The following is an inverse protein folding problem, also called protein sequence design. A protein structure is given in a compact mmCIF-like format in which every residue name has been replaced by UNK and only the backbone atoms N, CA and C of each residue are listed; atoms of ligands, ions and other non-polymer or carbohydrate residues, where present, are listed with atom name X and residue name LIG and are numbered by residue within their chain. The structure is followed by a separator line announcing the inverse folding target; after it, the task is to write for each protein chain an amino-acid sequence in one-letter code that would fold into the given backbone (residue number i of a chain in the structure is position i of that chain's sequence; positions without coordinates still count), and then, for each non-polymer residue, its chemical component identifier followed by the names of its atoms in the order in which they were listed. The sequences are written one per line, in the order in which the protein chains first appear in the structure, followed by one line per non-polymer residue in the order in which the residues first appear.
data_IF_765420384102
#
_entry.id   IF_765420384102
#
_cell.length_a   1.000
_cell.length_b   1.000
_cell.length_c   1.000
_cell.angle_alpha   90.00
_cell.angle_beta   90.00
_cell.angle_gamma   90.00
#
_symmetry.space_group_name_H-M   'P 1'
#
loop_
_entity.id
_entity.type
_entity.pdbx_description
1 polymer ?
#
# COMPACT_ATOMS: atom_id res chain seq x y z
N UNK A 1 18.28 1.32 3.47
CA UNK A 1 17.16 1.50 2.43
C UNK A 1 15.85 2.44 3.38
N UNK A 2 15.06 2.67 1.79
CA UNK A 2 14.50 3.84 2.27
C UNK A 2 13.38 3.34 3.17
N UNK A 3 12.46 3.63 4.20
CA UNK A 3 11.17 2.98 4.66
C UNK A 3 9.97 3.25 3.08
N UNK A 4 10.26 4.42 2.42
CA UNK A 4 9.33 4.51 0.77
C UNK A 4 9.39 3.53 0.34
N UNK A 5 10.62 2.80 0.08
CA UNK A 5 10.58 1.83 -0.82
C UNK A 5 10.73 0.51 -0.22
N UNK A 6 10.21 0.31 0.98
CA UNK A 6 10.35 -0.73 1.84
C UNK A 6 8.36 -0.81 1.87
N UNK A 7 8.03 0.72 1.99
CA UNK A 7 6.37 0.67 1.71
C UNK A 7 6.04 0.15 0.40
N UNK A 8 6.41 0.89 -0.57
CA UNK A 8 6.16 0.55 -2.13
C UNK A 8 5.98 -0.73 -2.35
N UNK A 9 7.20 -1.59 -2.16
CA UNK A 9 7.16 -3.03 -2.38
C UNK A 9 6.20 -4.06 -1.33
N UNK A 10 5.72 -3.74 -0.31
CA UNK A 10 5.44 -4.59 0.55
C UNK A 10 3.90 -4.17 -0.02
N UNK A 11 3.12 -2.99 -0.15
CA UNK A 11 2.08 -2.35 -0.48
C UNK A 11 1.72 -3.24 -1.98
N UNK A 12 2.79 -3.38 -3.08
CA UNK A 12 2.44 -3.33 -4.49
C UNK A 12 2.10 -5.50 -4.13
N UNK A 13 3.07 -5.90 -3.41
CA UNK A 13 2.91 -7.17 -2.88
C UNK A 13 2.12 -7.91 -2.48
N UNK A 14 1.32 -7.20 -1.32
CA UNK A 14 0.08 -7.16 -0.62
C UNK A 14 -0.96 -7.13 -1.51
N UNK A 15 -1.07 -6.25 -2.28
CA UNK A 15 -2.06 -5.79 -3.50
C UNK A 15 -2.30 -6.99 -4.27
N UNK A 16 -1.29 -7.48 -4.57
CA UNK A 16 -0.94 -8.41 -6.08
C UNK A 16 -1.68 -9.65 -5.35
N UNK A 17 -1.15 -9.93 -3.83
CA UNK A 17 -1.11 -11.21 -3.48
C UNK A 17 -2.83 -11.57 -3.15
N UNK A 18 -3.81 -10.43 -3.24
CA UNK A 18 -5.34 -10.69 -3.14
C UNK A 18 -5.69 -10.02 -4.98
N UNK A 19 -5.21 -9.96 -5.82
CA UNK A 19 -5.46 -10.60 -6.95
C UNK A 19 -6.22 -8.51 -7.43
N UNK A 20 -5.67 -7.57 -6.53
CA UNK A 20 -6.57 -6.31 -6.99
C UNK A 20 -5.77 -5.64 -7.37
N UNK A 21 -6.37 -4.70 -8.54
CA UNK A 21 -5.47 -3.73 -9.05
C UNK A 21 -5.52 -2.39 -8.69
N UNK A 22 -4.87 -1.61 -8.50
CA UNK A 22 -4.07 -0.28 -8.33
C UNK A 22 -5.77 0.61 -8.08
N UNK A 23 -6.49 0.44 -8.59
CA UNK A 23 -7.97 1.00 -9.26
C UNK A 23 -8.74 0.66 -8.27
N UNK A 24 -9.07 -0.60 -8.08
CA UNK A 24 -10.10 -1.73 -7.07
C UNK A 24 -9.10 -1.02 -5.55
N UNK A 25 -7.79 -1.27 -5.28
CA UNK A 25 -8.02 -0.81 -3.63
C UNK A 25 -7.84 0.21 -3.37
N UNK A 26 -7.99 1.22 -4.03
CA UNK A 26 -8.00 2.92 -4.03
C UNK A 26 -9.37 2.72 -3.56
N UNK A 27 -10.34 2.41 -4.90
CA UNK A 27 -11.98 2.39 -4.15
C UNK A 27 -12.45 2.08 -2.84
N UNK A 28 -11.92 0.66 -2.46
CA UNK A 28 -12.24 -0.20 -1.55
C UNK A 28 -11.47 0.82 -0.20
N UNK A 29 -10.50 1.53 -0.54
CA UNK A 29 -10.11 2.58 0.75
C UNK A 29 -10.90 3.42 0.74
N UNK A 30 -11.48 4.09 -0.16
CA UNK A 30 -12.26 5.07 -0.45
C UNK A 30 -10.99 6.11 -0.23
N UNK A 31 -10.13 6.34 -1.38
CA UNK A 31 -9.17 6.95 -1.29
C UNK A 31 -8.48 7.32 -2.78
N UNK A 32 -8.12 8.34 -3.28
CA UNK A 32 -7.91 8.90 -4.63
C UNK A 32 -7.44 7.70 -5.34
N UNK A 33 -8.13 7.41 -7.07
CA UNK A 33 -7.60 6.27 -7.52
C UNK A 33 -5.93 6.25 -8.27
N UNK A 34 -5.46 7.36 -8.07
CA UNK A 34 -3.66 7.42 -8.18
C UNK A 34 -3.20 7.18 -6.61
N UNK A 35 -3.59 6.97 -6.00
CA UNK A 35 -3.04 7.69 -4.79
C UNK A 35 -1.61 6.09 -4.39
N UNK A 36 -3.06 5.08 -4.78
CA UNK A 36 -2.28 3.67 -4.82
C UNK A 36 -0.77 4.28 -5.68
N UNK A 37 -0.81 4.11 -6.91
CA UNK A 37 0.17 4.36 -8.06
C UNK A 37 1.46 4.90 -7.65
N UNK A 38 1.01 5.87 -6.97
CA UNK A 38 2.18 7.20 -6.24
C UNK A 38 2.51 6.57 -5.56
N UNK A 39 2.09 5.81 -4.48
CA UNK A 39 2.79 5.07 -3.43
C UNK A 39 3.70 3.72 -3.86
N UNK A 40 3.37 2.97 -4.66
CA UNK A 40 4.40 2.34 -5.52
C UNK A 40 5.28 2.80 -6.18
N UNK A 41 5.27 3.96 -6.82
CA UNK A 41 6.40 4.46 -7.46
C UNK A 41 7.46 5.32 -6.78
N UNK A 42 6.89 5.40 -4.96
CA UNK A 42 7.52 6.24 -4.54
C UNK A 42 7.62 7.33 -4.65
N UNK A 43 6.73 8.53 -5.48
CA UNK A 43 6.08 9.52 -5.80
C UNK A 43 5.69 10.10 -4.39
N UNK A 44 5.19 9.80 -3.61
CA UNK A 44 4.67 10.31 -2.51
C UNK A 44 4.69 9.33 -1.16
N UNK A 45 5.05 10.25 -0.35
CA UNK A 45 4.45 9.67 1.69
C UNK A 45 3.57 9.11 1.70
N UNK A 46 3.20 7.94 2.48
CA UNK A 46 1.89 7.94 2.94
C UNK A 46 1.65 7.86 4.33
N UNK A 47 0.56 8.52 4.73
CA UNK A 47 0.40 8.58 6.12
C UNK A 47 -0.02 7.80 7.13
N UNK A 48 0.11 7.53 8.10
CA UNK A 48 -0.01 6.81 8.83
C UNK A 48 -1.86 6.18 8.68
N UNK A 49 -2.61 7.11 8.73
CA UNK A 49 -3.64 7.42 8.53
C UNK A 49 -3.99 6.33 7.41
N UNK A 50 -3.70 6.64 6.12
CA UNK A 50 -4.04 5.92 5.09
C UNK A 50 -3.17 4.57 4.83
N UNK A 51 -2.24 4.73 5.45
CA UNK A 51 -1.87 3.00 6.14
C UNK A 51 -2.94 1.74 6.75
N UNK A 52 -3.61 2.92 7.62
CA UNK A 52 -4.68 2.03 7.81
C UNK A 52 -5.44 1.57 7.16
N UNK A 53 -6.01 2.59 6.08
CA UNK A 53 -7.54 1.92 5.46
C UNK A 53 -6.81 1.14 4.31
N UNK A 54 -5.59 1.16 3.89
CA UNK A 54 -4.97 0.44 2.96
C UNK A 54 -4.75 -1.05 4.04
N UNK A 55 -4.62 -1.09 5.02
CA UNK A 55 -4.35 -2.66 5.86
C UNK A 55 -5.96 -3.55 5.90
N UNK A 56 -6.70 -2.16 5.93
CA UNK A 56 -7.95 -2.86 6.44
C UNK A 56 -8.63 -3.53 5.35
N UNK A 57 -8.81 -3.03 4.03
CA UNK A 57 -8.88 -3.18 2.79
C UNK A 57 -8.20 -4.98 2.29
N UNK A 58 -7.10 -4.71 2.10
CA UNK A 58 -6.01 -6.14 2.36
C UNK A 58 -6.10 -7.01 3.36
N UNK A 59 -7.29 -6.97 4.41
CA UNK A 59 -6.57 -7.57 5.90
C UNK A 59 -5.85 -7.95 6.09
N UNK A 60 -4.67 -7.21 6.46
CA UNK A 60 -3.67 -7.51 7.24
C UNK A 60 -3.26 -6.52 8.15
N UNK A 61 -2.56 -6.77 8.82
CA UNK A 61 -1.97 -6.14 10.56
C UNK A 61 -1.17 -4.84 9.71
N UNK A 62 -1.00 -3.43 9.38
CA UNK A 62 -0.48 -2.48 9.11
C UNK A 62 1.06 -2.47 9.29
N UNK A 63 1.99 -3.13 10.15
CA UNK A 63 2.95 -3.86 10.09
C UNK A 63 3.44 -4.15 8.78
N UNK A 64 2.80 -5.09 8.33
CA UNK A 64 3.29 -5.75 7.06
C UNK A 64 3.85 -5.21 5.78
N UNK A 65 3.73 -3.58 5.75
CA UNK A 65 3.67 -2.51 4.89
C UNK A 65 5.72 -2.37 5.48
N UNK A 66 5.67 -2.42 6.76
CA UNK A 66 7.06 -2.26 7.12
C UNK A 66 7.94 -3.76 7.33
N UNK A 67 7.73 -4.69 5.92
CA UNK A 67 8.61 -5.78 6.24
C UNK A 67 10.08 -5.79 4.98
N UNK A 68 11.03 -5.96 5.72
CA UNK A 68 12.07 -6.01 5.25
C UNK A 68 12.58 -7.57 4.32
N UNK A 69 12.69 -7.58 3.29
CA UNK A 69 13.13 -8.94 2.49
C UNK A 69 14.46 -9.37 2.99
N UNK A 70 14.27 -10.03 3.37
CA UNK A 70 15.57 -11.33 4.08
C UNK A 70 15.78 -11.62 2.81
#
# INVERSE_FOLDING_TARGET
MRLRETVARNLRRLRQAQGLSQEELADRADINRNYVGMLEREQHAATIDMLEKLADVLDVDPVEFFQRKT
#
